data_IF_248543385931
#
_entry.id   IF_248543385931
#
_cell.length_a   1.000
_cell.length_b   1.000
_cell.length_c   1.000
_cell.angle_alpha   90.00
_cell.angle_beta   90.00
_cell.angle_gamma   90.00
#
_symmetry.space_group_name_H-M   'P 1'
#
loop_
_entity.id
_entity.type
_entity.pdbx_description
1 polymer ?
#
# COMPACT_ATOMS: atom_id res chain seq x y z
N UNK A 1 -33.44 22.25 -5.13
CA UNK A 1 -32.22 22.29 -3.93
C UNK A 1 -32.57 21.42 -2.64
N UNK A 2 -33.31 21.41 -2.32
CA UNK A 2 -33.51 20.29 -1.03
C UNK A 2 -33.46 18.95 -1.25
N UNK A 3 -34.06 18.14 -2.25
CA UNK A 3 -33.75 17.01 -3.01
C UNK A 3 -32.64 16.38 -2.77
N UNK A 4 -31.75 17.03 -3.25
CA UNK A 4 -30.34 16.88 -3.73
C UNK A 4 -29.14 17.16 -2.24
N UNK A 5 -29.78 17.68 -1.71
CA UNK A 5 -29.14 18.39 -0.16
C UNK A 5 -29.48 16.99 0.78
N UNK A 6 -30.40 16.38 0.83
CA UNK A 6 -30.63 15.30 1.60
C UNK A 6 -30.08 14.13 1.21
N UNK A 7 -29.84 13.88 -0.09
CA UNK A 7 -28.89 13.01 -0.93
C UNK A 7 -27.25 13.03 -0.72
N UNK A 8 -27.08 13.82 -0.24
CA UNK A 8 -25.92 14.25 -0.38
C UNK A 8 -24.99 14.14 1.06
N UNK A 9 -25.74 14.58 2.17
CA UNK A 9 -26.00 14.56 3.49
C UNK A 9 -25.57 13.82 4.44
N UNK A 10 -25.60 11.98 4.01
CA UNK A 10 -25.16 11.53 4.69
C UNK A 10 -23.55 11.13 3.94
N UNK A 11 -23.12 11.63 3.00
CA UNK A 11 -21.59 11.54 2.49
C UNK A 11 -21.05 12.15 3.15
N UNK A 12 -21.59 13.99 3.73
CA UNK A 12 -20.88 14.68 4.20
C UNK A 12 -20.63 14.63 6.10
N UNK A 13 -21.61 13.81 6.83
CA UNK A 13 -21.82 13.11 7.50
C UNK A 13 -20.05 12.26 7.89
N UNK A 14 -20.27 11.19 7.09
CA UNK A 14 -19.60 10.03 6.65
C UNK A 14 -17.91 10.95 6.55
N UNK A 15 -18.14 11.47 5.56
CA UNK A 15 -16.90 12.62 5.36
C UNK A 15 -16.09 13.29 6.72
N UNK A 16 -17.09 13.82 7.58
CA UNK A 16 -16.64 14.65 8.85
C UNK A 16 -16.16 13.37 10.13
N UNK A 17 -16.75 12.24 9.67
CA UNK A 17 -16.56 11.07 11.07
C UNK A 17 -15.25 10.69 10.47
N UNK A 18 -14.94 10.57 9.28
CA UNK A 18 -13.84 10.58 8.93
C UNK A 18 -12.42 11.08 9.29
N UNK A 19 -12.69 12.55 9.28
CA UNK A 19 -11.85 13.43 9.81
C UNK A 19 -11.59 13.85 11.48
N UNK A 20 -12.91 13.29 11.92
CA UNK A 20 -12.98 13.49 13.46
C UNK A 20 -12.44 12.06 13.78
N UNK A 21 -12.66 10.77 13.48
CA UNK A 21 -11.58 9.42 13.77
C UNK A 21 -10.10 9.54 13.79
N UNK A 22 -9.37 10.32 12.26
CA UNK A 22 -8.10 10.60 12.06
C UNK A 22 -7.83 11.39 13.44
N UNK A 23 -8.24 12.48 13.59
CA UNK A 23 -7.81 13.44 14.66
C UNK A 23 -7.94 12.82 16.14
N UNK A 24 -9.22 12.20 16.23
CA UNK A 24 -9.04 10.89 17.41
C UNK A 24 -8.05 10.22 17.81
N UNK A 25 -7.79 9.60 16.49
CA UNK A 25 -6.83 8.69 16.90
C UNK A 25 -4.96 9.09 16.79
N UNK A 26 -5.07 10.25 15.96
CA UNK A 26 -3.91 10.50 16.22
C UNK A 26 -3.86 11.99 17.38
N UNK A 27 -4.65 11.94 18.18
CA UNK A 27 -4.92 12.93 19.35
C UNK A 27 -3.16 13.65 19.48
N UNK A 28 -2.23 13.66 19.64
CA UNK A 28 -1.15 14.06 20.13
C UNK A 28 -0.87 14.99 19.33
N UNK A 29 -1.09 14.78 17.73
CA UNK A 29 -1.27 16.06 17.09
C UNK A 29 -1.50 17.01 17.23
N UNK A 30 -2.66 16.81 17.81
CA UNK A 30 -3.37 18.06 18.07
C UNK A 30 -2.83 18.98 18.92
N UNK A 31 -1.70 18.37 20.10
CA UNK A 31 -1.37 19.48 21.28
C UNK A 31 0.14 19.58 20.82
N UNK A 32 0.44 19.62 19.73
CA UNK A 32 1.65 19.84 18.72
C UNK A 32 2.41 19.11 18.62
N UNK A 33 2.57 18.02 19.26
CA UNK A 33 3.22 16.54 19.13
C UNK A 33 3.78 16.11 17.81
N UNK A 34 4.88 15.90 17.55
CA UNK A 34 4.96 14.83 16.40
C UNK A 34 5.49 13.93 16.40
N UNK A 35 5.31 12.32 15.94
CA UNK A 35 5.61 11.31 15.88
C UNK A 35 7.11 11.14 15.97
N UNK A 36 7.86 10.62 15.93
CA UNK A 36 9.34 10.32 16.07
C UNK A 36 9.59 9.19 15.32
N UNK A 37 10.09 9.41 14.47
CA UNK A 37 9.91 8.86 12.54
C UNK A 37 11.40 8.68 12.22
N UNK A 38 11.77 7.67 12.43
CA UNK A 38 13.05 7.77 11.75
C UNK A 38 13.62 7.95 10.57
N UNK A 39 13.29 7.60 9.83
CA UNK A 39 13.06 7.72 7.87
C UNK A 39 13.07 9.60 8.02
N UNK A 40 12.00 10.20 8.58
CA UNK A 40 11.84 11.43 8.74
C UNK A 40 13.25 12.39 9.41
N UNK A 41 14.03 11.59 10.35
CA UNK A 41 14.96 12.58 11.17
C UNK A 41 16.23 12.53 10.20
N UNK A 42 16.57 11.27 9.35
CA UNK A 42 17.38 10.31 8.48
C UNK A 42 16.77 11.09 7.23
N UNK A 43 15.80 12.05 6.82
CA UNK A 43 15.58 12.79 5.62
C UNK A 43 15.79 13.84 6.16
N UNK A 44 15.56 14.96 7.33
CA UNK A 44 15.74 16.08 7.76
C UNK A 44 17.27 16.32 8.11
N UNK A 45 17.86 15.49 8.11
CA UNK A 45 19.78 15.73 8.07
C UNK A 45 20.18 15.70 7.03
N UNK A 46 19.85 15.04 6.24
CA UNK A 46 20.09 14.99 4.64
C UNK A 46 19.56 16.18 3.69
N UNK A 47 18.39 16.13 3.63
CA UNK A 47 17.95 17.72 3.13
C UNK A 47 18.12 19.22 3.73
N UNK A 48 18.92 19.18 4.96
CA UNK A 48 19.28 20.07 5.53
C UNK A 48 19.55 21.22 4.78
N UNK A 49 21.13 21.27 4.14
CA UNK A 49 21.57 22.46 3.00
C UNK A 49 20.35 22.71 1.98
N UNK A 50 19.60 21.77 1.03
CA UNK A 50 18.66 22.23 0.08
C UNK A 50 17.10 23.04 1.16
N UNK A 51 17.37 23.19 2.62
CA UNK A 51 15.94 23.36 3.12
C UNK A 51 16.90 25.03 3.06
N UNK A 52 18.25 24.92 4.33
CA UNK A 52 18.72 26.35 4.24
C UNK A 52 19.37 27.59 3.20
N UNK A 53 19.31 26.52 2.01
CA UNK A 53 19.64 27.20 1.08
C UNK A 53 18.14 28.05 0.58
N UNK A 54 17.12 27.20 0.68
CA UNK A 54 15.92 28.11 0.23
C UNK A 54 15.22 29.12 1.07
N UNK A 55 15.91 28.69 2.66
CA UNK A 55 15.28 29.88 3.70
C UNK A 55 16.08 31.34 3.41
N UNK A 56 17.19 30.43 3.01
CA UNK A 56 18.18 32.31 3.04
C UNK A 56 18.12 33.04 1.86
N UNK A 57 17.52 31.92 0.29
CA UNK A 57 17.93 32.89 -0.71
C UNK A 57 16.87 33.19 -1.34
N UNK A 58 15.68 32.25 -1.23
CA UNK A 58 13.73 32.17 -1.47
C UNK A 58 13.93 31.52 -2.95
N UNK A 59 15.63 30.82 -3.60
CA UNK A 59 15.21 29.99 -4.40
C UNK A 59 15.57 28.32 -4.35
N UNK A 60 15.41 27.73 -4.94
CA UNK A 60 15.53 26.31 -4.90
C UNK A 60 17.19 26.23 -5.54
N UNK A 61 17.62 24.83 -4.88
CA UNK A 61 18.78 24.09 -5.16
C UNK A 61 18.11 22.74 -5.89
N UNK A 62 19.23 22.06 -6.61
CA UNK A 62 18.83 20.89 -7.46
C UNK A 62 20.14 19.74 -7.34
N UNK A 63 20.88 20.43 -6.34
CA UNK A 63 22.56 19.43 -5.81
C UNK A 63 22.66 20.11 -4.56
N UNK A 64 23.08 19.05 -3.74
CA UNK A 64 23.70 19.33 -1.93
C UNK A 64 25.37 18.38 -2.26
N UNK A 65 25.81 19.28 -1.26
CA UNK A 65 27.24 18.27 -1.43
C UNK A 65 27.69 17.82 0.02
N UNK A 66 26.31 17.80 1.08
CA UNK A 66 26.44 16.93 2.58
C UNK A 66 26.53 15.56 2.42
N UNK A 67 25.83 15.11 1.06
CA UNK A 67 25.79 13.61 1.03
C UNK A 67 26.39 12.99 -0.36
N UNK A 68 27.27 11.55 0.11
CA UNK A 68 27.71 11.05 -0.94
C UNK A 68 28.63 11.69 -2.13
N UNK A 69 29.36 12.29 -1.07
CA UNK A 69 30.29 13.34 -1.95
C UNK A 69 29.68 14.49 -3.39
N UNK A 70 28.17 14.30 -3.52
CA UNK A 70 27.32 15.41 -3.91
C UNK A 70 26.37 14.49 -4.41
N UNK A 71 25.00 15.25 -4.52
CA UNK A 71 24.15 14.38 -5.42
C UNK A 71 23.23 15.19 -5.72
N UNK A 72 21.88 14.87 -6.84
CA UNK A 72 20.88 15.41 -6.87
C UNK A 72 19.40 15.45 -5.76
N UNK A 73 18.98 16.86 -5.57
CA UNK A 73 18.33 16.99 -4.59
C UNK A 73 16.88 16.04 -5.01
N UNK A 74 16.53 15.62 -5.90
CA UNK A 74 15.31 15.30 -6.83
C UNK A 74 14.63 14.56 -5.83
N UNK A 75 15.39 13.40 -5.06
CA UNK A 75 14.97 13.20 -3.89
C UNK A 75 14.94 13.23 -2.57
N UNK A 76 15.33 14.27 -2.38
CA UNK A 76 15.31 15.01 -1.25
C UNK A 76 14.52 16.13 -0.97
N UNK A 77 13.12 16.36 -1.49
CA UNK A 77 12.03 17.06 -1.50
C UNK A 77 12.25 18.81 -2.47
N UNK A 78 12.88 18.62 -3.51
CA UNK A 78 13.25 19.08 -4.48
C UNK A 78 11.70 19.93 -4.66
N UNK A 79 11.91 21.60 -5.05
CA UNK A 79 10.26 21.58 -5.73
C UNK A 79 10.75 22.44 -7.14
N UNK A 80 9.17 21.79 -7.49
CA UNK A 80 9.04 22.33 -9.01
C UNK A 80 7.77 23.52 -9.13
N UNK A 81 8.63 24.65 -9.32
CA UNK A 81 7.61 26.24 -9.43
C UNK A 81 6.43 25.60 -10.01
N UNK A 82 5.90 24.53 -11.27
CA UNK A 82 4.37 24.83 -12.09
C UNK A 82 4.16 23.18 -11.93
N UNK A 83 4.43 22.19 -10.81
CA UNK A 83 3.72 20.98 -10.27
C UNK A 83 2.42 21.57 -9.70
N UNK A 84 1.37 22.35 -10.37
CA UNK A 84 0.18 22.47 -9.98
C UNK A 84 -0.69 21.25 -9.45
N UNK A 85 -0.02 19.70 -9.78
CA UNK A 85 -1.08 19.01 -9.23
C UNK A 85 -0.44 18.84 -7.76
N UNK A 86 0.51 19.57 -7.29
CA UNK A 86 1.24 19.25 -6.07
C UNK A 86 0.74 19.95 -5.12
N UNK A 87 -0.33 21.03 -5.80
CA UNK A 87 -1.14 22.39 -4.67
C UNK A 87 -2.08 21.82 -4.42
N UNK A 88 -2.76 20.82 -5.60
CA UNK A 88 -4.50 19.82 -5.17
C UNK A 88 -3.89 19.07 -4.03
N UNK A 89 -2.66 18.46 -4.05
CA UNK A 89 -2.48 17.66 -3.22
C UNK A 89 -2.81 18.24 -1.67
N UNK A 90 -1.33 19.09 -1.96
CA UNK A 90 -1.70 19.50 -0.18
C UNK A 90 -3.39 20.10 0.23
N UNK A 91 -3.60 20.73 -0.87
CA UNK A 91 -5.53 20.78 -0.57
C UNK A 91 -5.86 19.61 0.27
N UNK A 92 -5.93 18.90 -0.33
CA UNK A 92 -6.44 17.66 0.01
C UNK A 92 -6.07 16.82 0.93
N UNK A 93 -4.77 17.91 1.31
CA UNK A 93 -4.04 17.10 2.87
C UNK A 93 -3.84 18.24 3.89
N UNK A 94 -5.29 18.78 4.17
CA UNK A 94 -5.38 19.59 4.94
C UNK A 94 -4.82 19.60 6.41
N UNK A 95 -5.52 18.33 7.07
CA UNK A 95 -5.00 17.93 8.14
C UNK A 95 -3.64 17.81 8.54
N UNK A 96 -2.90 18.00 10.13
CA UNK A 96 -1.96 17.50 10.27
C UNK A 96 -1.45 16.19 10.07
N UNK A 97 -0.50 16.01 9.72
CA UNK A 97 0.46 14.80 9.91
C UNK A 97 0.41 14.08 10.82
N UNK A 98 0.34 12.66 11.08
CA UNK A 98 -0.06 11.71 9.82
C UNK A 98 -1.78 11.41 9.63
N UNK A 99 -2.74 12.21 10.26
CA UNK A 99 -3.93 12.24 10.20
C UNK A 99 -4.02 12.74 8.63
N UNK A 100 -3.60 13.62 7.84
CA UNK A 100 -3.99 13.70 6.82
C UNK A 100 -4.04 11.91 5.96
N UNK A 101 -2.95 11.57 5.80
CA UNK A 101 -3.03 9.97 5.32
C UNK A 101 -4.11 9.30 5.80
N UNK A 102 -4.32 9.02 6.91
CA UNK A 102 -5.50 8.29 7.20
C UNK A 102 -6.56 8.54 6.71
N UNK A 103 -7.04 10.08 6.58
CA UNK A 103 -8.12 10.24 6.54
C UNK A 103 -8.03 10.44 5.07
N UNK A 104 -7.30 10.46 4.07
CA UNK A 104 -7.29 10.03 2.72
C UNK A 104 -7.10 8.43 2.24
N UNK A 105 -6.93 7.79 3.46
CA UNK A 105 -7.15 6.32 3.45
C UNK A 105 -8.56 5.96 3.46
N UNK A 106 -9.18 6.43 4.59
CA UNK A 106 -10.53 6.61 4.38
C UNK A 106 -11.86 6.70 3.37
N UNK A 107 -10.94 8.57 2.78
CA UNK A 107 -12.21 8.58 1.95
C UNK A 107 -11.72 8.13 0.22
N UNK A 108 -10.68 7.67 0.32
CA UNK A 108 -10.33 7.14 -0.97
C UNK A 108 -10.83 5.97 -1.08
N UNK A 109 -11.11 5.17 -0.30
CA UNK A 109 -11.72 3.76 0.16
C UNK A 109 -13.11 3.63 0.10
N UNK A 110 -14.14 4.73 0.67
CA UNK A 110 -15.05 5.38 0.55
C UNK A 110 -15.50 5.30 -0.43
N UNK A 111 -15.20 6.28 -1.60
CA UNK A 111 -15.50 6.39 -2.80
C UNK A 111 -15.60 5.41 -3.84
N UNK A 112 -14.21 4.21 -3.49
CA UNK A 112 -14.50 3.10 -3.85
C UNK A 112 -15.60 2.33 -3.73
N UNK A 113 -16.13 1.84 -2.86
CA UNK A 113 -17.21 1.18 -2.42
C UNK A 113 -18.63 1.87 -2.86
N UNK A 114 -18.31 3.73 -2.87
CA UNK A 114 -19.61 3.85 -3.45
C UNK A 114 -19.95 4.12 -5.10
N UNK A 115 -18.14 3.84 -5.67
CA UNK A 115 -18.57 3.32 -7.47
C UNK A 115 -18.50 1.91 -7.19
N UNK A 116 -18.66 0.70 -6.22
CA UNK A 116 -18.68 -0.78 -6.82
C UNK A 116 -20.27 -0.51 -5.97
N UNK A 117 -20.93 0.60 -5.98
CA UNK A 117 -22.32 0.50 -5.66
C UNK A 117 -22.56 -0.38 -4.35
N UNK A 118 -21.75 -0.40 -2.95
CA UNK A 118 -22.09 -0.55 -1.95
C UNK A 118 -22.87 0.50 -0.98
N UNK A 119 -24.13 -0.02 -0.45
CA UNK A 119 -24.41 1.45 0.59
C UNK A 119 -23.34 1.89 1.43
N UNK A 120 -23.68 2.89 2.02
CA UNK A 120 -23.14 4.24 2.46
C UNK A 120 -22.37 3.41 3.63
N UNK A 121 -23.18 2.70 4.64
CA UNK A 121 -22.75 2.80 5.75
C UNK A 121 -22.14 1.53 5.77
N UNK A 122 -22.09 0.15 4.89
CA UNK A 122 -21.13 -0.88 4.85
C UNK A 122 -19.61 -0.02 4.09
N UNK A 123 -19.97 1.07 3.32
CA UNK A 123 -18.61 1.61 2.67
C UNK A 123 -17.87 2.21 3.72
N UNK A 124 -18.39 3.02 5.02
CA UNK A 124 -17.75 3.40 6.27
C UNK A 124 -17.26 2.75 6.66
N UNK A 125 -18.15 1.38 7.09
CA UNK A 125 -17.20 0.51 7.58
C UNK A 125 -15.73 -0.18 7.04
N UNK A 126 -16.43 -0.42 5.90
CA UNK A 126 -15.35 -1.08 4.43
C UNK A 126 -13.72 0.07 4.95
N UNK A 127 -14.02 1.45 4.86
CA UNK A 127 -12.82 2.35 4.71
C UNK A 127 -12.32 2.19 6.19
N UNK A 128 -12.82 2.12 7.16
CA UNK A 128 -11.90 1.91 8.57
C UNK A 128 -11.56 0.60 8.57
N UNK A 129 -12.01 -0.77 8.41
CA UNK A 129 -11.27 -1.54 8.12
C UNK A 129 -10.02 -1.64 7.13
N UNK A 130 -10.15 -0.76 6.31
CA UNK A 130 -8.96 -0.57 4.96
C UNK A 130 -7.69 0.56 6.07
N UNK A 131 -8.40 1.40 6.16
CA UNK A 131 -7.05 2.54 6.70
C UNK A 131 -6.50 2.31 8.02
N UNK A 132 -7.49 0.99 9.08
CA UNK A 132 -6.67 0.70 10.37
C UNK A 132 -5.98 -0.83 10.03
N UNK A 133 -6.05 -1.12 8.90
CA UNK A 133 -5.04 -2.29 8.33
C UNK A 133 -3.73 -2.13 9.14
N UNK A 134 -3.06 -2.87 10.27
CA UNK A 134 -1.96 -2.93 10.74
C UNK A 134 -0.67 -2.37 9.88
N UNK A 135 -0.66 -2.82 9.04
CA UNK A 135 0.24 -2.44 7.59
C UNK A 135 0.21 -1.07 7.44
N UNK A 136 -0.91 -0.43 7.07
CA UNK A 136 -0.86 0.79 7.21
C UNK A 136 -0.81 1.81 8.35
N UNK A 137 -1.12 1.53 9.47
CA UNK A 137 -0.81 2.20 10.33
C UNK A 137 0.81 2.24 10.69
N UNK A 138 1.65 1.08 10.75
CA UNK A 138 2.98 0.41 10.50
C UNK A 138 3.43 1.63 9.73
N UNK A 139 3.07 1.54 8.72
CA UNK A 139 4.20 2.83 7.60
C UNK A 139 4.05 4.00 7.93
N UNK A 140 2.74 4.69 8.23
CA UNK A 140 2.89 5.70 9.11
C UNK A 140 3.64 5.99 10.40
N UNK A 141 3.37 5.11 10.80
CA UNK A 141 4.38 4.98 12.55
C UNK A 141 5.95 5.23 12.14
N UNK A 142 6.92 4.25 11.18
CA UNK A 142 8.22 4.22 11.03
C UNK A 142 8.63 5.43 10.35
N UNK A 143 7.41 6.17 9.15
CA UNK A 143 7.67 7.77 8.31
C UNK A 143 8.06 6.87 6.79
N UNK A 144 7.68 5.97 6.34
CA UNK A 144 7.09 5.99 5.49
C UNK A 144 6.00 6.26 4.39
N UNK A 145 6.57 7.97 4.51
CA UNK A 145 5.38 9.24 4.19
C UNK A 145 5.15 8.75 2.54
N UNK A 146 5.85 8.78 2.17
CA UNK A 146 5.84 8.63 0.29
C UNK A 146 5.12 7.32 -0.26
N UNK A 147 5.26 6.18 0.80
CA UNK A 147 4.75 4.97 0.26
C UNK A 147 2.82 4.93 0.93
N UNK A 148 2.81 5.60 1.79
CA UNK A 148 1.65 5.71 2.60
C UNK A 148 0.61 7.24 1.55
N UNK A 149 1.50 7.98 1.11
CA UNK A 149 0.78 9.11 0.47
C UNK A 149 0.47 8.17 -1.04
N UNK A 150 1.30 7.51 -2.07
CA UNK A 150 0.80 6.72 -2.98
C UNK A 150 -0.37 5.64 -2.56
N UNK A 151 -0.41 4.88 -1.81
CA UNK A 151 -1.48 3.79 -1.24
C UNK A 151 -2.73 4.78 -0.91
N UNK A 152 -2.42 5.80 -0.02
CA UNK A 152 -3.98 7.08 -0.51
C UNK A 152 -4.47 6.94 -1.98
N UNK A 153 -4.35 6.95 -2.84
CA UNK A 153 -5.04 7.54 -3.83
C UNK A 153 -5.26 6.30 -4.78
N UNK A 154 -4.74 5.21 -3.88
CA UNK A 154 -4.76 4.12 -5.23
C UNK A 154 -6.07 3.69 -5.78
N UNK A 155 -6.75 3.61 -4.13
CA UNK A 155 -8.60 3.52 -4.18
C UNK A 155 -9.68 4.40 -5.42
N UNK A 156 -8.67 5.73 -5.40
CA UNK A 156 -8.93 6.94 -6.22
C UNK A 156 -9.35 6.00 -7.75
N UNK A 157 -7.69 5.62 -8.22
CA UNK A 157 -7.44 5.11 -9.04
C UNK A 157 -8.02 4.27 -9.74
N UNK A 158 -8.44 3.26 -9.11
CA UNK A 158 -9.45 1.61 -9.18
C UNK A 158 -10.79 2.30 -9.50
N UNK A 159 -11.28 3.24 -9.01
CA UNK A 159 -12.76 3.86 -9.03
C UNK A 159 -12.73 4.58 -10.26
N UNK A 160 -11.70 5.12 -10.82
CA UNK A 160 -11.98 6.30 -12.17
C UNK A 160 -11.60 4.17 -13.36
N UNK A 161 -11.04 3.79 -13.21
CA UNK A 161 -10.62 2.35 -14.00
C UNK A 161 -11.61 1.82 -13.78
N UNK A 162 -12.86 1.35 -12.66
CA UNK A 162 -13.65 0.36 -12.73
C UNK A 162 -15.44 1.33 -13.70
N UNK A 163 -15.27 2.75 -13.20
CA UNK A 163 -16.05 3.76 -13.87
C UNK A 163 -16.04 3.52 -15.38
N UNK A 164 -14.87 3.91 -16.13
CA UNK A 164 -14.30 3.91 -17.21
C UNK A 164 -14.98 2.40 -18.00
N UNK A 165 -14.65 1.46 -17.26
CA UNK A 165 -15.20 -0.10 -17.72
C UNK A 165 -16.55 -0.05 -17.97
N UNK A 166 -17.49 0.66 -16.80
CA UNK A 166 -18.61 0.66 -16.36
C UNK A 166 -19.30 1.67 -17.65
N UNK A 167 -18.53 2.25 -18.68
CA UNK A 167 -19.01 2.82 -19.73
C UNK A 167 -19.12 4.53 -19.28
N UNK A 168 -19.09 4.76 -18.26
CA UNK A 168 -19.15 5.97 -17.53
C UNK A 168 -18.14 7.07 -18.05
N UNK A 169 -17.41 7.08 -19.19
CA UNK A 169 -16.39 7.43 -20.07
C UNK A 169 -15.41 8.73 -19.17
N UNK A 170 -16.42 9.69 -19.34
CA UNK A 170 -16.11 10.78 -18.81
C UNK A 170 -15.65 11.23 -17.06
N UNK A 171 -16.35 10.57 -16.52
CA UNK A 171 -16.13 10.27 -15.08
C UNK A 171 -15.13 9.62 -14.83
N UNK A 172 -15.09 8.48 -15.42
CA UNK A 172 -13.88 7.28 -15.62
C UNK A 172 -12.26 7.93 -15.91
N UNK A 173 -12.48 9.01 -17.01
CA UNK A 173 -11.17 9.94 -17.38
C UNK A 173 -10.96 11.08 -16.53
N UNK A 174 -11.95 11.64 -16.18
CA UNK A 174 -11.29 12.80 -14.80
C UNK A 174 -10.75 12.44 -13.46
N UNK A 175 -11.76 11.07 -13.45
CA UNK A 175 -11.12 10.60 -12.12
C UNK A 175 -9.65 9.78 -11.96
N UNK A 176 -9.97 9.22 -13.37
CA UNK A 176 -8.40 8.55 -13.37
C UNK A 176 -7.26 9.33 -13.44
N UNK A 177 -7.57 10.25 -14.54
CA UNK A 177 -6.25 11.27 -14.68
C UNK A 177 -5.97 12.38 -13.34
N UNK A 178 -7.10 12.27 -12.92
CA UNK A 178 -6.71 12.65 -11.34
C UNK A 178 -5.90 12.70 -10.12
N UNK A 179 -7.02 10.99 -9.93
CA UNK A 179 -5.89 10.45 -9.02
C UNK A 179 -4.84 9.94 -9.43
N UNK A 180 -4.47 9.45 -10.48
CA UNK A 180 -3.06 8.77 -11.05
C UNK A 180 -2.26 9.76 -11.14
N UNK A 181 -2.54 11.31 -11.07
CA UNK A 181 -1.76 12.28 -11.23
C UNK A 181 -1.05 12.77 -9.31
N UNK A 182 -1.90 12.49 -8.54
CA UNK A 182 -2.25 12.47 -7.16
C UNK A 182 -0.97 11.37 -6.75
N UNK A 183 -1.57 10.40 -7.12
CA UNK A 183 -0.41 9.24 -6.84
C UNK A 183 0.99 9.51 -7.18
N UNK A 184 1.51 9.55 -8.50
CA UNK A 184 2.38 9.82 -8.97
C UNK A 184 3.51 11.08 -8.17
N UNK A 185 2.34 12.20 -7.69
CA UNK A 185 2.72 13.17 -6.69
C UNK A 185 3.75 12.53 -5.74
N UNK A 186 3.46 11.47 -4.90
CA UNK A 186 4.05 10.83 -3.91
C UNK A 186 5.77 10.79 -4.29
N UNK A 187 6.02 10.37 -5.58
CA UNK A 187 6.97 10.33 -6.15
C UNK A 187 7.76 8.92 -5.29
N UNK A 188 6.89 7.72 -4.96
CA UNK A 188 7.11 6.65 -4.92
C UNK A 188 6.90 5.07 -5.77
N UNK A 189 7.36 5.63 -6.85
CA UNK A 189 7.48 4.45 -7.82
C UNK A 189 6.77 2.78 -7.73
N UNK A 190 7.18 2.70 -6.97
CA UNK A 190 7.45 0.83 -6.73
C UNK A 190 5.87 0.62 -6.15
N UNK A 191 5.02 1.84 -5.45
CA UNK A 191 3.43 1.83 -5.18
C UNK A 191 2.96 2.13 -6.35
N UNK A 192 3.29 2.56 -7.21
CA UNK A 192 2.48 2.68 -8.75
C UNK A 192 2.26 1.53 -9.49
N UNK A 193 3.75 0.76 -9.59
CA UNK A 193 3.96 -0.49 -10.04
C UNK A 193 3.41 -1.38 -9.67
N UNK A 194 3.22 -1.50 -8.27
CA UNK A 194 2.26 -2.50 -7.79
C UNK A 194 0.62 -2.19 -7.78
N UNK A 195 0.22 -0.64 -8.04
CA UNK A 195 -0.90 -0.36 -8.55
C UNK A 195 -1.55 -1.04 -10.30
N UNK A 196 -0.45 -0.91 -10.92
CA UNK A 196 -0.18 -1.40 -12.05
C UNK A 196 -0.47 -3.12 -12.46
N UNK A 197 -0.48 -3.62 -11.29
CA UNK A 197 -0.94 -5.07 -11.54
C UNK A 197 -2.68 -4.95 -10.86
N UNK A 198 -2.56 -5.00 -10.16
CA UNK A 198 -4.55 -4.67 -9.43
C UNK A 198 -5.23 -4.22 -11.02
N UNK A 199 -4.61 -3.40 -11.82
CA UNK A 199 -5.34 -2.57 -12.81
C UNK A 199 -5.00 -3.10 -14.25
N UNK A 200 -4.34 -4.22 -13.65
CA UNK A 200 -3.80 -5.37 -15.54
C UNK A 200 -5.08 -7.04 -14.76
N UNK A 201 -4.66 -6.92 -13.70
CA UNK A 201 -6.44 -8.27 -13.23
C UNK A 201 -7.56 -7.69 -13.61
N UNK A 202 -7.63 -6.55 -12.81
CA UNK A 202 -9.15 -5.72 -13.56
C UNK A 202 -9.60 -5.85 -15.22
N UNK A 203 -8.18 -5.49 -15.47
CA UNK A 203 -8.24 -5.44 -17.75
C UNK A 203 -8.64 -6.78 -18.26
N UNK A 204 -8.22 -7.94 -17.27
CA UNK A 204 -7.92 -9.19 -17.85
C UNK A 204 -9.78 -9.82 -17.83
N UNK A 205 -9.90 -9.16 -16.32
CA UNK A 205 -11.25 -9.84 -15.85
C UNK A 205 -12.63 -9.25 -16.70
N UNK A 206 -12.50 -7.59 -17.16
CA UNK A 206 -13.30 -7.10 -17.93
C UNK A 206 -13.10 -7.39 -19.73
N UNK A 207 -11.83 -7.97 -20.27
CA UNK A 207 -12.07 -8.33 -21.39
C UNK A 207 -12.25 -9.54 -21.41
N UNK A 208 -12.36 -10.70 -20.71
CA UNK A 208 -12.89 -12.42 -20.74
C UNK A 208 -14.51 -11.76 -20.68
N UNK A 209 -15.18 -10.77 -19.60
CA UNK A 209 -16.15 -10.44 -19.82
C UNK A 209 -16.94 -9.95 -20.99
N UNK A 210 -15.94 -9.18 -21.84
CA UNK A 210 -16.00 -8.22 -22.96
C UNK A 210 -16.21 -9.43 -23.82
N UNK A 211 -15.60 -10.23 -23.83
CA UNK A 211 -15.29 -11.05 -25.04
C UNK A 211 -16.66 -12.14 -24.97
N UNK A 212 -16.69 -12.81 -24.13
CA UNK A 212 -18.20 -13.31 -23.67
C UNK A 212 -19.64 -12.49 -24.26
N UNK A 213 -19.37 -11.17 -23.82
CA UNK A 213 -20.51 -10.57 -24.16
C UNK A 213 -20.45 -9.90 -25.56
N UNK A 214 -19.37 -10.29 -26.63
CA UNK A 214 -19.24 -9.77 -27.87
C UNK A 214 -18.97 -8.12 -27.52
N UNK A 215 -18.32 -7.75 -26.92
CA UNK A 215 -18.69 -5.86 -26.15
C UNK A 215 -17.15 -5.57 -26.40
N UNK A 216 -16.32 -6.07 -27.18
CA UNK A 216 -14.93 -5.65 -27.17
C UNK A 216 -14.55 -4.35 -27.81
N UNK A 217 -15.51 -3.89 -28.73
CA UNK A 217 -15.33 -2.71 -29.19
C UNK A 217 -15.41 -1.26 -27.81
N UNK A 218 -16.11 -1.78 -26.84
CA UNK A 218 -16.50 -0.99 -25.50
C UNK A 218 -15.41 -1.42 -24.84
N UNK A 219 -14.93 -2.63 -24.76
CA UNK A 219 -13.21 -2.47 -23.90
C UNK A 219 -12.25 -1.77 -24.55
N UNK A 220 -12.10 -1.79 -25.61
CA UNK A 220 -11.45 -0.95 -26.49
C UNK A 220 -11.20 0.56 -26.45
N UNK A 221 -12.58 0.92 -26.31
CA UNK A 221 -12.95 2.54 -26.00
C UNK A 221 -12.44 2.81 -24.37
N UNK A 222 -12.96 1.49 -23.42
CA UNK A 222 -12.22 1.88 -22.33
C UNK A 222 -10.65 1.86 -22.00
N UNK A 223 -10.10 1.15 -22.75
CA UNK A 223 -8.82 1.28 -22.56
C UNK A 223 -8.29 2.74 -23.07
N UNK A 224 -8.52 3.07 -24.19
CA UNK A 224 -7.84 4.25 -25.23
C UNK A 224 -8.26 5.37 -23.80
N UNK A 225 -9.34 5.55 -23.21
CA UNK A 225 -9.77 6.69 -22.46
C UNK A 225 -8.83 6.45 -20.94
N UNK A 226 -8.76 5.19 -20.67
CA UNK A 226 -7.74 5.31 -19.54
C UNK A 226 -6.45 5.57 -19.85
N UNK A 227 -5.76 5.33 -21.15
CA UNK A 227 -4.44 5.63 -21.27
C UNK A 227 -4.40 7.11 -21.67
N UNK A 228 -5.61 7.76 -22.53
CA UNK A 228 -5.23 9.38 -22.20
C UNK A 228 -5.43 9.99 -20.93
N UNK A 229 -6.26 9.61 -20.14
CA UNK A 229 -6.10 10.08 -18.47
C UNK A 229 -4.36 10.13 -18.00
N UNK A 230 -3.83 8.28 -18.48
CA UNK A 230 -2.99 8.39 -17.95
C UNK A 230 -1.53 9.04 -18.34
N UNK A 231 -1.50 9.39 -19.60
CA UNK A 231 -0.57 10.24 -20.27
C UNK A 231 -0.82 11.49 -19.72
N UNK A 232 -2.49 12.07 -19.71
CA UNK A 232 -2.12 13.51 -19.22
C UNK A 232 -1.36 13.37 -17.72
N UNK A 233 -1.69 12.34 -16.88
CA UNK A 233 -1.44 12.47 -15.28
C UNK A 233 0.24 12.25 -15.32
N UNK A 234 0.82 11.91 -15.74
CA UNK A 234 2.27 11.64 -16.75
C UNK A 234 2.95 13.11 -17.06
N UNK A 235 2.03 13.36 -17.84
CA UNK A 235 1.90 14.99 -18.10
C UNK A 235 2.38 15.92 -17.44
N UNK A 236 1.87 15.57 -16.19
CA UNK A 236 1.33 16.68 -14.98
C UNK A 236 2.37 16.59 -13.76
N UNK A 237 3.17 15.21 -13.98
CA UNK A 237 4.41 15.18 -13.18
C UNK A 237 5.66 14.82 -13.86
N UNK A 238 5.77 15.26 -15.23
CA UNK A 238 6.70 14.95 -16.20
C UNK A 238 8.06 15.59 -15.90
N UNK A 239 8.19 16.83 -15.46
CA UNK A 239 9.68 17.16 -14.55
C UNK A 239 10.16 16.07 -13.48
N UNK A 240 9.38 16.03 -12.82
CA UNK A 240 9.56 15.19 -11.24
C UNK A 240 9.60 13.60 -11.79
N UNK A 241 9.10 13.04 -13.30
CA UNK A 241 9.43 11.69 -13.56
C UNK A 241 10.45 11.47 -14.33
N UNK A 242 11.19 12.91 -14.79
CA UNK A 242 12.09 12.95 -16.22
C UNK A 242 13.79 13.02 -14.58
N UNK A 243 13.31 14.00 -13.97
CA UNK A 243 14.17 14.05 -12.97
C UNK A 243 14.35 12.59 -12.11
N UNK A 244 14.04 11.87 -11.45
CA UNK A 244 13.99 10.72 -10.92
C UNK A 244 14.48 9.94 -11.77
N UNK A 245 14.11 9.26 -13.04
CA UNK A 245 14.69 8.45 -14.05
C UNK A 245 16.16 8.71 -14.39
N UNK A 246 16.43 10.24 -14.59
CA UNK A 246 17.83 11.03 -14.76
C UNK A 246 18.59 10.49 -13.26
N UNK A 247 18.51 10.86 -12.72
CA UNK A 247 18.91 10.18 -11.22
C UNK A 247 18.73 8.52 -11.14
N UNK A 248 17.83 7.87 -11.44
CA UNK A 248 17.93 6.58 -11.43
C UNK A 248 18.68 5.44 -12.32
N UNK A 249 18.83 6.36 -13.60
CA UNK A 249 20.08 5.61 -14.63
C UNK A 249 21.10 5.81 -14.41
N UNK A 250 21.88 6.58 -13.29
CA UNK A 250 23.05 6.65 -12.53
C UNK A 250 23.27 6.28 -11.02
N UNK A 251 22.67 5.58 -10.35
CA UNK A 251 22.73 4.82 -9.32
C UNK A 251 22.55 3.66 -9.49
N UNK A 252 22.10 2.56 -8.15
CA UNK A 252 22.52 0.86 -8.33
C UNK A 252 21.06 0.67 -9.13
N UNK A 253 20.18 1.20 -9.24
CA UNK A 253 19.35 0.90 -10.15
C UNK A 253 19.40 1.36 -11.65
N UNK A 254 20.56 1.66 -11.78
CA UNK A 254 20.82 2.02 -13.41
C UNK A 254 22.08 0.73 -14.05
N UNK A 255 22.59 0.83 -15.04
CA UNK A 255 23.59 0.12 -14.64
C UNK A 255 25.26 0.31 -14.40
N UNK A 256 25.23 -1.14 -13.72
CA UNK A 256 26.35 -1.34 -12.97
C UNK A 256 27.83 -1.10 -13.87
N UNK A 257 28.73 0.31 -13.43
CA UNK A 257 30.05 0.50 -14.20
C UNK A 257 31.07 -0.02 -13.38
N UNK A 258 30.72 -0.46 -11.81
CA UNK A 258 31.92 -1.61 -11.05
C UNK A 258 31.99 -2.99 -11.85
N UNK A 259 33.12 -3.34 -11.94
CA UNK A 259 33.58 -4.32 -13.06
C UNK A 259 33.74 -5.15 -11.68
N UNK A 260 33.95 -4.83 -10.41
CA UNK A 260 34.91 -5.74 -9.44
C UNK A 260 34.17 -5.44 -7.82
N UNK A 261 33.92 -6.22 -7.26
CA UNK A 261 33.19 -6.43 -6.00
C UNK A 261 34.46 -6.32 -4.90
N UNK A 262 33.73 -5.75 -3.69
CA UNK A 262 35.05 -5.15 -2.42
C UNK A 262 35.59 -6.43 -2.65
N UNK A 263 35.82 -7.70 -2.86
CA UNK A 263 36.90 -8.49 -2.18
C UNK A 263 37.85 -8.50 -3.26
N UNK A 264 37.58 -7.86 -4.77
CA UNK A 264 38.50 -7.98 -5.52
C UNK A 264 38.04 -8.80 -6.67
N UNK A 265 37.11 -9.61 -6.74
CA UNK A 265 36.08 -10.49 -7.75
C UNK A 265 36.01 -9.75 -8.79
N UNK A 266 36.07 -10.31 -10.25
CA UNK A 266 34.97 -9.61 -11.23
C UNK A 266 33.59 -9.94 -10.83
N UNK A 267 32.41 -8.56 -10.88
CA UNK A 267 31.44 -8.65 -10.54
C UNK A 267 30.91 -8.53 -12.00
N UNK A 268 29.45 -9.19 -11.88
CA UNK A 268 28.98 -9.64 -13.11
C UNK A 268 27.81 -8.58 -13.42
N UNK A 269 27.93 -7.57 -14.70
CA UNK A 269 27.22 -6.45 -14.75
C UNK A 269 25.52 -6.29 -14.81
N UNK A 270 24.97 -5.95 -13.84
CA UNK A 270 23.51 -6.24 -14.04
C UNK A 270 23.37 -4.52 -14.27
N UNK A 271 22.04 -4.76 -15.02
CA UNK A 271 21.39 -3.78 -15.34
C UNK A 271 20.22 -3.15 -14.35
N UNK A 272 20.25 -3.62 -13.01
CA UNK A 272 19.04 -3.22 -12.32
C UNK A 272 19.96 -4.16 -10.42
N UNK A 273 19.16 -3.55 -9.72
CA UNK A 273 19.51 -4.28 -8.86
C UNK A 273 19.65 -6.24 -8.51
N UNK A 274 20.88 -6.27 -7.73
CA UNK A 274 20.80 -7.77 -7.55
C UNK A 274 19.74 -8.27 -6.82
N UNK A 275 19.99 -9.77 -6.96
CA UNK A 275 18.58 -10.80 -6.80
C UNK A 275 18.72 -10.76 -5.02
N UNK A 276 19.46 -10.71 -4.17
CA UNK A 276 20.19 -10.84 -2.66
C UNK A 276 19.09 -9.76 -2.02
N UNK A 277 19.49 -8.63 -3.23
CA UNK A 277 18.96 -6.82 -2.59
C UNK A 277 17.52 -7.12 -2.67
N UNK A 278 17.00 -7.70 -3.87
CA UNK A 278 15.93 -7.49 -4.23
C UNK A 278 14.62 -8.26 -3.29
N UNK A 279 15.59 -9.82 -2.93
CA UNK A 279 14.55 -10.35 -1.80
C UNK A 279 15.02 -10.34 -0.69
N UNK A 280 15.71 -9.39 -0.39
CA UNK A 280 15.99 -9.36 1.30
C UNK A 280 15.05 -9.33 2.45
N UNK A 281 13.83 -8.73 1.75
CA UNK A 281 12.75 -8.32 2.45
C UNK A 281 11.50 -9.32 1.79
N UNK A 282 12.00 -10.87 2.05
CA UNK A 282 10.85 -12.02 1.44
C UNK A 282 9.97 -12.00 2.73
N UNK A 283 8.57 -12.40 2.27
CA UNK A 283 7.89 -13.24 3.72
C UNK A 283 7.73 -14.57 3.67
N UNK A 284 7.84 -14.76 4.82
CA UNK A 284 8.06 -16.56 5.24
C UNK A 284 6.76 -16.65 4.25
N UNK A 285 6.16 -18.02 3.78
CA UNK A 285 5.03 -18.55 2.96
C UNK A 285 4.28 -18.95 4.70
N UNK A 286 5.13 -19.25 5.82
CA UNK A 286 3.76 -19.62 7.20
C UNK A 286 3.90 -18.21 7.87
N UNK A 287 4.77 -17.41 7.84
CA UNK A 287 4.49 -15.59 8.13
C UNK A 287 3.00 -14.79 7.45
N UNK A 288 2.67 -15.64 6.14
CA UNK A 288 1.36 -14.99 5.68
C UNK A 288 0.12 -15.12 6.69
N UNK A 289 0.65 -16.10 7.38
CA UNK A 289 -0.92 -15.94 9.12
C UNK A 289 -0.75 -15.25 9.76
N UNK A 290 0.38 -13.79 9.62
CA UNK A 290 0.26 -13.06 10.37
C UNK A 290 -0.87 -12.44 9.64
N UNK A 291 -1.36 -12.17 8.39
CA UNK A 291 -2.34 -11.34 7.90
C UNK A 291 -3.71 -11.91 8.71
N UNK A 292 -3.63 -12.93 9.29
CA UNK A 292 -5.22 -13.60 9.97
C UNK A 292 -4.84 -13.45 11.46
N UNK A 293 -4.00 -14.24 11.67
CA UNK A 293 -3.84 -14.31 13.58
C UNK A 293 -2.44 -13.36 13.87
N UNK A 294 -3.44 -12.58 14.42
CA UNK A 294 -2.58 -11.49 15.02
C UNK A 294 -0.98 -11.98 16.06
N UNK A 295 0.14 -11.25 15.57
CA UNK A 295 1.46 -12.12 16.16
C UNK A 295 1.80 -13.16 15.89
N UNK A 296 1.24 -14.26 14.66
CA UNK A 296 1.58 -15.22 14.71
C UNK A 296 3.12 -15.85 14.40
N UNK A 297 3.61 -14.93 13.87
CA UNK A 297 5.61 -14.79 14.07
C UNK A 297 5.97 -13.80 14.94
N UNK A 298 5.27 -13.51 16.30
CA UNK A 298 5.94 -12.92 17.42
C UNK A 298 5.63 -11.30 17.23
N UNK A 299 6.01 -9.93 17.52
CA UNK A 299 6.45 -8.68 17.78
C UNK A 299 6.74 -8.20 16.99
N UNK A 300 7.34 -7.17 16.76
CA UNK A 300 8.23 -6.30 16.30
C UNK A 300 10.23 -6.32 15.82
N UNK A 301 10.42 -6.67 15.79
CA UNK A 301 12.54 -6.44 16.06
C UNK A 301 13.17 -6.31 16.58
N UNK A 302 12.15 -5.12 17.25
CA UNK A 302 12.73 -4.16 18.22
C UNK A 302 12.40 -4.20 19.65
N UNK A 303 10.88 -5.25 20.08
CA UNK A 303 10.30 -5.54 21.03
C UNK A 303 10.84 -6.45 21.73
N UNK A 304 10.77 -5.96 23.25
CA UNK A 304 10.90 -6.46 24.37
C UNK A 304 10.23 -7.48 24.41
N UNK A 305 10.52 -8.62 25.35
CA UNK A 305 9.59 -9.77 25.79
C UNK A 305 9.36 -8.80 27.10
N UNK A 306 7.90 -9.01 27.45
CA UNK A 306 6.82 -8.82 28.69
C UNK A 306 8.00 -9.53 29.91
N UNK A 307 7.85 -8.52 30.99
CA UNK A 307 8.25 -8.94 32.00
C UNK A 307 7.28 -10.35 32.55
N UNK A 308 6.69 -10.72 32.50
CA UNK A 308 5.45 -12.04 33.04
C UNK A 308 5.96 -13.18 32.15
N UNK A 309 6.93 -12.68 30.53
CA UNK A 309 7.43 -13.93 29.87
C UNK A 309 7.83 -15.30 30.19
N UNK A 310 6.97 -16.62 29.49
CA UNK A 310 7.66 -17.58 30.07
C UNK A 310 9.60 -18.21 29.62
N UNK A 311 9.90 -17.12 29.15
CA UNK A 311 11.59 -16.75 28.90
C UNK A 311 11.80 -16.99 29.77
N UNK A 312 11.43 -16.09 30.42
CA UNK A 312 11.84 -15.21 31.76
C UNK A 312 12.03 -16.52 32.99
N UNK A 313 10.91 -17.07 32.91
CA UNK A 313 10.63 -17.77 33.92
C UNK A 313 11.89 -19.16 33.45
N UNK A 314 11.35 -19.73 32.72
CA UNK A 314 12.89 -20.77 32.15
C UNK A 314 14.44 -19.75 32.60
N UNK A 315 14.66 -19.16 31.93
CA UNK A 315 16.05 -18.61 32.42
C UNK A 315 16.73 -18.60 33.96
N UNK A 316 15.65 -18.06 34.72
CA UNK A 316 15.62 -18.05 35.99
C UNK A 316 15.61 -19.93 36.96
N UNK A 317 14.89 -20.38 36.19
CA UNK A 317 15.06 -22.02 36.68
C UNK A 317 16.53 -22.36 36.32
N UNK A 318 17.19 -21.93 35.19
CA UNK A 318 18.48 -22.48 34.79
C UNK A 318 19.62 -21.66 35.73
N UNK A 319 19.04 -21.25 36.66
CA UNK A 319 19.87 -20.22 37.49
C UNK A 319 20.79 -18.72 37.32
N UNK A 320 19.93 -18.31 36.60
CA UNK A 320 20.24 -16.90 36.60
C UNK A 320 19.89 -15.92 37.58
N UNK A 321 20.14 -15.07 37.87
CA UNK A 321 19.84 -13.91 38.78
C UNK A 321 18.42 -13.36 38.11
N UNK A 322 17.72 -12.46 38.89
CA UNK A 322 16.58 -11.99 38.54
C UNK A 322 17.10 -10.66 37.09
N UNK A 323 18.39 -10.06 37.53
CA UNK A 323 18.76 -9.16 36.58
C UNK A 323 19.53 -9.60 35.50
N UNK A 324 19.91 -10.71 35.13
CA UNK A 324 20.47 -10.90 34.45
C UNK A 324 19.31 -11.77 33.81
N UNK A 325 18.58 -12.61 34.16
CA UNK A 325 17.35 -12.98 33.34
C UNK A 325 16.34 -12.05 32.82
N UNK A 326 16.50 -11.06 33.62
CA UNK A 326 15.48 -9.34 32.50
C UNK A 326 16.76 -8.87 31.89
N UNK A 327 18.11 -9.00 32.03
CA UNK A 327 18.83 -8.34 30.45
C UNK A 327 18.65 -9.53 29.29
N UNK A 328 19.11 -10.51 29.52
CA UNK A 328 19.03 -11.70 28.76
C UNK A 328 17.65 -11.40 28.07
N UNK A 329 16.55 -11.74 28.75
CA UNK A 329 14.74 -11.55 28.17
C UNK A 329 14.97 -10.22 27.28
N UNK A 330 15.40 -9.42 27.84
CA UNK A 330 15.33 -8.27 26.75
C UNK A 330 16.02 -8.13 25.38
N UNK A 331 16.77 -9.09 25.62
CA UNK A 331 17.50 -8.94 24.01
C UNK A 331 17.37 -10.07 23.32
N UNK A 332 16.50 -10.70 23.84
CA UNK A 332 15.69 -12.02 23.06
C UNK A 332 14.91 -11.51 21.39
N UNK A 333 14.93 -11.86 20.67
CA UNK A 333 14.35 -11.37 19.74
C UNK A 333 12.62 -11.77 19.77
N UNK A 334 11.81 -10.62 19.40
CA UNK A 334 10.09 -11.03 19.55
C UNK A 334 9.63 -10.97 18.51
N UNK A 335 10.39 -11.55 17.20
CA UNK A 335 10.12 -11.16 16.05
C UNK A 335 10.74 -12.69 15.48
N UNK A 336 10.06 -13.53 14.67
CA UNK A 336 10.55 -14.77 13.97
C UNK A 336 10.06 -15.61 12.97
N UNK A 337 9.77 -14.06 12.30
CA UNK A 337 9.67 -14.45 10.58
C UNK A 337 10.96 -14.02 9.78
N UNK A 338 10.82 -14.36 8.80
CA UNK A 338 12.08 -14.70 7.46
C UNK A 338 12.70 -13.43 7.16
N UNK A 339 12.06 -11.82 7.37
CA UNK A 339 12.29 -10.72 7.17
C UNK A 339 13.33 -10.08 7.94
N UNK A 340 14.83 -9.14 7.94
CA UNK A 340 15.72 -9.11 8.42
C UNK A 340 15.21 -8.17 9.60
N UNK A 341 14.90 -7.10 9.40
CA UNK A 341 13.67 -6.10 10.30
C UNK A 341 12.28 -6.16 10.08
N UNK A 342 11.57 -5.70 11.44
CA UNK A 342 10.17 -5.93 11.30
C UNK A 342 9.70 -4.68 12.01
N UNK A 343 9.64 -3.50 11.79
CA UNK A 343 8.52 -2.40 12.85
C UNK A 343 7.00 -3.12 13.71
N UNK A 344 6.19 -3.72 13.30
CA UNK A 344 5.56 -5.00 13.64
C UNK A 344 4.81 -5.58 12.42
N UNK A 345 4.11 -7.23 12.53
CA UNK A 345 3.43 -7.48 11.98
C UNK A 345 2.28 -7.14 11.46
N UNK A 346 2.23 -7.37 9.84
CA UNK A 346 1.22 -6.53 8.78
C UNK A 346 0.23 -7.93 9.59
N UNK A 347 -1.53 -7.18 9.64
CA UNK A 347 -2.76 -7.84 10.29
C UNK A 347 -3.63 -7.04 9.88
N UNK A 348 -4.75 -7.98 8.85
CA UNK A 348 -5.78 -7.48 8.24
C UNK A 348 -6.80 -7.30 9.30
N UNK A 349 -7.18 -8.18 10.20
CA UNK A 349 -7.98 -8.54 10.75
C UNK A 349 -8.80 -9.84 10.37
N UNK A 350 -9.07 -10.87 11.41
CA UNK A 350 -9.23 -12.61 11.51
C UNK A 350 -10.60 -12.29 10.82
N UNK A 351 -11.78 -10.90 11.19
CA UNK A 351 -12.88 -10.71 10.95
C UNK A 351 -13.21 -10.23 9.47
N UNK A 352 -12.30 -9.47 8.78
CA UNK A 352 -12.18 -8.87 7.48
C UNK A 352 -11.82 -10.24 6.51
N UNK A 353 -10.91 -11.48 7.36
CA UNK A 353 -10.27 -12.33 6.28
C UNK A 353 -11.37 -13.62 6.32
N UNK A 354 -12.48 -13.95 7.16
CA UNK A 354 -13.51 -14.32 7.51
C UNK A 354 -14.59 -13.47 6.39
N UNK A 355 -14.58 -12.91 6.17
CA UNK A 355 -15.95 -12.13 5.70
C UNK A 355 -15.36 -11.90 4.12
N UNK A 356 -13.99 -12.21 3.85
CA UNK A 356 -13.42 -11.94 2.59
C UNK A 356 -13.68 -13.56 2.41
N UNK A 357 -13.72 -14.57 2.97
CA UNK A 357 -13.40 -15.98 2.48
C UNK A 357 -15.30 -16.06 2.44
N UNK A 358 -15.85 -15.26 2.84
CA UNK A 358 -17.58 -15.57 2.93
C UNK A 358 -17.70 -15.34 1.62
N UNK A 359 -17.64 -14.07 1.46
CA UNK A 359 -17.27 -13.44 0.09
C UNK A 359 -17.17 -14.02 -1.53
N UNK A 360 -16.58 -15.19 -1.29
CA UNK A 360 -15.78 -16.00 -1.96
C UNK A 360 -17.32 -17.23 -2.71
N UNK A 361 -17.94 -17.17 -1.71
CA UNK A 361 -19.18 -18.03 -1.83
C UNK A 361 -20.34 -17.08 -2.30
N UNK A 362 -20.64 -16.02 -1.93
CA UNK A 362 -21.75 -14.95 -1.98
C UNK A 362 -21.52 -14.09 -3.70
N UNK A 363 -20.24 -13.50 -3.47
CA UNK A 363 -20.27 -12.64 -4.78
C UNK A 363 -19.42 -13.01 -5.96
N UNK A 364 -20.28 -12.90 -7.35
CA UNK A 364 -20.30 -13.52 -8.61
C UNK A 364 -19.95 -12.63 -9.50
N UNK A 365 -19.45 -13.14 -10.64
CA UNK A 365 -18.50 -12.52 -11.46
C UNK A 365 -17.50 -11.72 -11.58
N UNK A 366 -17.14 -11.17 -12.53
CA UNK A 366 -16.20 -10.89 -13.10
C UNK A 366 -15.00 -9.89 -11.58
N UNK A 367 -15.95 -9.27 -10.65
CA UNK A 367 -15.35 -8.54 -9.07
C UNK A 367 -14.91 -10.01 -8.54
N UNK A 368 -14.91 -10.97 -8.53
CA UNK A 368 -14.62 -12.08 -7.57
C UNK A 368 -13.32 -12.30 -8.31
N UNK A 369 -13.35 -12.46 -9.26
CA UNK A 369 -12.06 -13.11 -10.18
C UNK A 369 -10.87 -12.16 -10.09
N UNK A 370 -11.21 -10.60 -10.58
CA UNK A 370 -9.61 -9.71 -10.25
C UNK A 370 -9.21 -9.95 -9.05
N UNK A 371 -9.96 -9.92 -8.12
CA UNK A 371 -9.80 -9.02 -6.65
C UNK A 371 -8.76 -10.73 -6.21
N UNK A 372 -9.51 -12.19 -6.66
CA UNK A 372 -9.03 -13.11 -6.10
C UNK A 372 -7.52 -13.27 -6.90
N UNK A 373 -7.43 -13.00 -8.00
CA UNK A 373 -6.52 -12.67 -9.22
C UNK A 373 -5.15 -12.01 -8.09
N UNK A 374 -5.65 -10.63 -8.16
CA UNK A 374 -4.68 -9.51 -7.54
C UNK A 374 -4.35 -10.31 -5.73
N UNK A 375 -4.70 -11.32 -5.29
CA UNK A 375 -4.53 -11.59 -4.03
C UNK A 375 -3.34 -12.17 -3.97
N UNK A 376 -4.22 -13.32 -4.80
CA UNK A 376 -3.19 -14.46 -5.21
C UNK A 376 -1.57 -14.18 -5.56
N UNK A 377 -1.64 -13.23 -6.28
CA UNK A 377 -0.27 -12.92 -7.73
C UNK A 377 0.49 -11.81 -5.93
N UNK A 378 -0.31 -10.90 -5.20
CA UNK A 378 0.53 -10.32 -4.67
C UNK A 378 1.23 -11.22 -3.34
N UNK A 379 0.22 -12.73 -2.56
CA UNK A 379 0.87 -13.05 -2.23
C UNK A 379 1.89 -13.87 -2.27
N UNK A 380 1.91 -14.39 -3.34
CA UNK A 380 3.20 -15.32 -4.11
C UNK A 380 4.61 -14.33 -4.41
N UNK A 381 4.29 -13.45 -4.68
CA UNK A 381 5.42 -12.37 -5.03
C UNK A 381 5.91 -11.67 -4.03
N UNK A 382 5.07 -11.61 -2.97
CA UNK A 382 5.54 -11.06 -1.35
C UNK A 382 6.06 -12.30 -0.50
N UNK A 383 6.36 -13.34 -1.16
CA UNK A 383 7.60 -14.33 -0.59
C UNK A 383 8.86 -14.58 -1.33
N UNK A 384 8.77 -13.81 -2.30
CA UNK A 384 10.44 -13.81 -2.76
C UNK A 384 10.97 -14.62 -3.10
N UNK A 385 12.35 -14.97 -2.22
CA UNK A 385 13.89 -15.75 -2.48
C UNK A 385 12.65 -16.93 -1.94
N UNK A 386 11.69 -16.84 -1.01
CA UNK A 386 10.70 -18.11 -0.72
C UNK A 386 9.46 -19.15 -1.89
N UNK A 387 9.64 -18.25 -2.52
CA UNK A 387 8.91 -18.84 -4.00
C UNK A 387 9.81 -18.02 -5.47
N UNK A 388 10.98 -18.76 -5.24
CA UNK A 388 12.02 -18.25 -6.42
C UNK A 388 11.74 -18.10 -7.59
N UNK A 389 11.07 -19.42 -7.98
CA UNK A 389 11.21 -19.48 -9.14
C UNK A 389 10.07 -18.60 -10.01
N UNK A 390 8.62 -17.98 -9.34
CA UNK A 390 8.06 -16.98 -9.57
C UNK A 390 9.11 -15.84 -9.70
N UNK A 391 9.34 -15.74 -8.62
CA UNK A 391 10.38 -14.24 -8.42
C UNK A 391 11.33 -13.42 -9.33
N UNK A 392 11.76 -14.72 -9.46
CA UNK A 392 12.74 -15.05 -10.67
C UNK A 392 12.60 -14.53 -12.08
N UNK A 393 11.52 -15.65 -12.28
CA UNK A 393 10.56 -14.92 -13.65
C UNK A 393 10.64 -13.48 -13.67
N UNK A 394 9.67 -13.14 -12.67
CA UNK A 394 9.12 -11.89 -13.04
C UNK A 394 10.55 -10.74 -12.79
N UNK A 395 11.77 -10.74 -12.44
CA UNK A 395 13.46 -10.27 -12.39
C UNK A 395 13.52 -10.30 -14.16
N UNK A 396 13.48 -11.45 -14.17
CA UNK A 396 14.46 -11.94 -15.66
C UNK A 396 13.09 -11.12 -17.02
N UNK A 397 11.89 -11.34 -16.57
CA UNK A 397 10.95 -11.32 -18.18
C UNK A 397 9.87 -9.68 -17.85
N UNK A 398 9.70 -9.53 -16.43
CA UNK A 398 8.73 -8.26 -16.19
C UNK A 398 9.13 -7.26 -16.29
N UNK A 399 9.53 -6.06 -17.20
CA UNK A 399 9.82 -5.05 -17.51
C UNK A 399 9.80 -4.25 -15.56
N UNK A 400 11.31 -3.90 -15.66
CA UNK A 400 11.21 -2.78 -14.37
C UNK A 400 11.17 -3.62 -13.38
N UNK A 401 11.28 -4.69 -12.75
CA UNK A 401 10.79 -5.31 -11.72
C UNK A 401 12.35 -5.44 -10.80
N UNK A 402 13.08 -5.98 -11.79
CA UNK A 402 14.69 -5.53 -11.11
C UNK A 402 15.10 -4.47 -10.34
N UNK A 403 13.80 -3.18 -10.68
CA UNK A 403 14.55 -1.66 -10.10
C UNK A 403 13.77 -1.81 -8.84
N UNK A 404 13.51 -2.42 -7.85
CA UNK A 404 12.62 -2.23 -6.86
C UNK A 404 13.18 -3.71 -6.43
N UNK A 405 13.10 -3.07 -4.73
CA UNK A 405 13.61 -3.83 -3.68
C UNK A 405 12.61 -4.02 -2.61
N UNK A 406 12.67 -4.99 -1.56
CA UNK A 406 11.35 -5.36 -0.26
C UNK A 406 9.98 -6.27 -0.96
N UNK A 407 10.59 -6.99 -1.71
CA UNK A 407 9.44 -7.65 -2.24
C UNK A 407 7.95 -7.77 -1.27
N UNK A 408 8.39 -7.82 -0.64
CA UNK A 408 7.14 -8.18 0.73
C UNK A 408 6.40 -6.67 0.65
N UNK A 409 6.41 -5.57 0.30
CA UNK A 409 5.80 -4.62 0.19
C UNK A 409 4.68 -4.73 -0.85
N UNK A 410 4.69 -5.45 -1.83
CA UNK A 410 3.94 -6.28 -2.73
C UNK A 410 2.23 -6.13 -2.00
N UNK A 411 2.52 -6.64 -0.50
CA UNK A 411 1.24 -7.09 -0.02
C UNK A 411 0.18 -5.70 0.49
N UNK A 412 0.61 -4.43 -0.04
CA UNK A 412 -0.06 -3.21 0.21
C UNK A 412 -1.42 -3.90 -0.97
N UNK A 413 -1.31 -4.48 -1.94
CA UNK A 413 -2.51 -5.37 -2.96
C UNK A 413 -3.31 -5.98 -2.23
N UNK A 414 -2.80 -6.68 -0.91
CA UNK A 414 -3.54 -7.72 -0.29
C UNK A 414 -4.30 -7.04 0.73
N UNK A 415 -3.58 -5.96 1.28
CA UNK A 415 -4.51 -4.44 2.45
C UNK A 415 -5.43 -4.43 1.21
N UNK A 416 -5.78 -3.98 0.54
CA UNK A 416 -6.77 -3.15 -0.51
C UNK A 416 -7.29 -4.32 -0.80
N UNK A 417 -7.21 -5.38 -1.39
CA UNK A 417 -8.51 -6.23 -2.48
C UNK A 417 -9.55 -6.96 -1.16
N UNK A 418 -8.56 -7.24 -0.02
CA UNK A 418 -9.48 -8.10 1.17
C UNK A 418 -10.60 -7.53 1.50
N UNK A 419 -10.25 -6.08 2.20
CA UNK A 419 -11.21 -5.10 2.42
C UNK A 419 -12.72 -5.27 1.58
N UNK A 420 -12.29 -5.15 0.11
CA UNK A 420 -13.04 -4.72 -0.74
C UNK A 420 -13.56 -5.93 -0.94
N UNK A 421 -13.43 -7.01 -0.87
CA UNK A 421 -13.77 -8.60 -0.97
C UNK A 421 -15.43 -8.48 0.48
N UNK A 422 -14.44 -8.31 1.52
CA UNK A 422 -15.30 -8.59 2.90
C UNK A 422 -16.27 -7.85 2.66
N UNK A 423 -16.23 -6.27 2.66
CA UNK A 423 -17.13 -5.72 2.47
C UNK A 423 -18.44 -6.11 1.29
N UNK A 424 -18.12 -6.39 0.43
CA UNK A 424 -18.63 -7.02 -1.01
C UNK A 424 -19.72 -7.97 -0.58
N UNK A 425 -19.16 -8.87 0.43
CA UNK A 425 -19.25 -10.25 1.18
C UNK A 425 -20.81 -9.87 1.79
N UNK A 426 -20.75 -8.85 2.39
CA UNK A 426 -21.55 -8.49 3.57
C UNK A 426 -22.57 -7.62 2.60
N UNK A 427 -22.53 -7.10 2.10
CA UNK A 427 -23.36 -6.16 1.12
C UNK A 427 -23.86 -6.94 0.67
N UNK A 428 -23.48 -8.69 0.08
CA UNK A 428 -24.77 -9.30 -0.96
C UNK A 428 -25.00 -10.32 0.43
N UNK A 429 -24.42 -10.66 1.59
CA UNK A 429 -25.53 -11.06 2.91
C UNK A 429 -26.58 -10.57 3.62
N UNK A 430 -26.49 -8.59 3.42
CA UNK A 430 -27.66 -8.10 3.66
C UNK A 430 -28.51 -7.86 2.51
N UNK A 431 -28.26 -8.26 1.21
CA UNK A 431 -29.39 -8.57 0.01
C UNK A 431 -30.46 -9.58 -0.19
N UNK A 432 -31.63 -8.75 0.51
CA UNK A 432 -32.94 -10.01 0.14
C UNK A 432 -32.84 -11.05 -1.44
N UNK A 433 -32.07 -10.70 -2.17
CA UNK A 433 -32.04 -11.50 -3.37
C UNK A 433 -31.15 -12.87 -3.38
N UNK A 434 -30.79 -12.65 -2.22
CA UNK A 434 -29.95 -14.21 -1.82
C UNK A 434 -30.14 -14.58 -0.76
N UNK A 435 -30.68 -16.12 -1.48
CA UNK A 435 -31.68 -16.92 -0.60
C UNK A 435 -30.87 -17.55 0.98
N UNK A 436 -31.42 -17.57 1.98
CA UNK A 436 -31.51 -17.98 3.33
C UNK A 436 -30.15 -18.98 3.72
N UNK A 437 -30.81 -20.08 2.24
CA UNK A 437 -29.98 -21.45 2.16
C UNK A 437 -28.91 -21.44 2.29
N UNK A 438 -28.46 -19.93 1.07
CA UNK A 438 -27.33 -20.39 0.17
C UNK A 438 -26.55 -19.40 1.18
N UNK A 439 -26.71 -18.17 1.89
CA UNK A 439 -25.96 -18.17 3.35
C UNK A 439 -25.92 -18.77 4.13
N UNK A 440 -26.25 -19.92 4.61
CA UNK A 440 -26.64 -20.48 5.55
C UNK A 440 -25.04 -21.40 5.13
N UNK A 441 -25.12 -21.96 3.93
CA UNK A 441 -24.12 -22.76 3.58
C UNK A 441 -23.00 -22.41 3.01
N UNK A 442 -22.81 -20.88 2.56
CA UNK A 442 -21.73 -20.24 2.71
C UNK A 442 -21.37 -20.11 4.16
N UNK A 443 -21.68 -19.01 4.76
CA UNK A 443 -21.52 -19.66 6.45
C UNK A 443 -20.71 -20.39 6.82
N UNK A 444 -21.31 -22.14 6.67
CA UNK A 444 -21.08 -23.03 7.02
C UNK A 444 -19.86 -23.14 6.38
N UNK A 445 -19.56 -23.25 5.19
CA UNK A 445 -18.26 -23.31 4.62
C UNK A 445 -16.98 -22.84 4.81
N UNK A 446 -17.28 -21.30 5.08
CA UNK A 446 -16.40 -20.01 5.64
C UNK A 446 -16.01 -20.41 7.10
N UNK A 447 -16.99 -20.87 7.95
CA UNK A 447 -16.72 -21.15 9.60
C UNK A 447 -15.64 -22.53 9.85
N UNK A 448 -15.89 -23.42 8.13
CA UNK A 448 -14.87 -24.70 8.21
C UNK A 448 -13.61 -24.10 7.73
N UNK A 449 -13.51 -23.56 6.73
CA UNK A 449 -12.06 -23.37 6.50
C UNK A 449 -11.23 -22.28 7.18
N UNK A 450 -12.10 -21.49 8.02
CA UNK A 450 -11.42 -20.07 8.60
C UNK A 450 -10.91 -20.92 9.67
N UNK A 451 -11.98 -22.31 10.50
CA UNK A 451 -11.39 -22.56 11.86
C UNK A 451 -10.53 -23.69 11.32
N UNK A 452 -10.69 -24.29 9.87
CA UNK A 452 -9.55 -25.17 9.91
C UNK A 452 -8.17 -24.70 9.71
N UNK A 453 -8.27 -23.32 9.43
CA UNK A 453 -6.77 -22.73 9.52
C UNK A 453 -6.25 -21.86 10.83
N UNK A 454 -7.10 -21.93 11.60
CA UNK A 454 -6.40 -21.35 12.97
C UNK A 454 -6.39 -22.38 14.22
#
# INVERSE_FOLDING_TARGET
MQFYFKKFLPHLVVSLLFIITSLIYFNPVLQGKKIYQSDIVQYSGMAKQLVDYRETTGKETYWTDTSFGGMPTYQLGAKYPHNYIKKLDLLLRFLPRPADYLFLYFIGMYILFLVLKVDYKLAFLGALAFGFSTYLIIILGVGHNAKAHAIAYMPLVLSGVILTFRGRYFYGFLLTTIAMALELVSNHFQMTYYLLFIVICIGVAYLVDAYKKQMLVHYGKAILVMIAGVLIALGLNATNLMATKEYADTSTRGKSELTIDPDGSPKELTNGLDYDYITEYSYGIIESFNLFIPRFMGGGSGDSLPSDSKALDEILKLGASPQEANEIASQLPAYWGDQPIVAAPAYIGSIIIFLAVLALFLVHGRIKWWITAAFLLSLFLSWGKNFSFLTEFFIDYVPLYDKFRAVSSIQVIIELVVPVLAVLGLHQWFNSYVSDEKKKKALVQSVSIVGGLA
#
